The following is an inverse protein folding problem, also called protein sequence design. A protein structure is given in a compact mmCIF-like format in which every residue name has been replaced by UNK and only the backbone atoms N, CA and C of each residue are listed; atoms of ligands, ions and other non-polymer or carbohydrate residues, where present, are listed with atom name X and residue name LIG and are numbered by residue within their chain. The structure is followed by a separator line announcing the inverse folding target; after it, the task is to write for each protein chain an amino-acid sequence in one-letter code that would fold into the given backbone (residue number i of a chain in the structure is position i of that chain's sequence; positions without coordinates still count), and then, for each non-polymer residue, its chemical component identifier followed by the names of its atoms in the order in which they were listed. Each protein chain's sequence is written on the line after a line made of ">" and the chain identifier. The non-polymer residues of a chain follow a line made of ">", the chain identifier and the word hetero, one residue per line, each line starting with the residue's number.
data_IF_965041976620
#
_entry.id   IF_965041976620
#
_cell.length_a   1.000
_cell.length_b   1.000
_cell.length_c   1.000
_cell.angle_alpha   90.00
_cell.angle_beta   90.00
_cell.angle_gamma   90.00
#
_symmetry.space_group_name_H-M   'P 1'
#
loop_
_entity.id
_entity.type
_entity.pdbx_description
1 polymer ?
#
# COMPACT_ATOMS: atom_id res chain seq x y z
N UNK A 1 0.63 28.16 -8.59
CA UNK A 1 0.99 27.18 -9.93
C UNK A 1 -0.20 27.05 -10.25
N UNK A 2 -0.04 26.73 -11.54
CA UNK A 2 -1.29 25.23 -12.17
C UNK A 2 -0.33 24.08 -12.69
N UNK A 3 -0.92 22.88 -12.89
CA UNK A 3 -1.08 21.93 -13.69
C UNK A 3 -1.87 21.04 -14.87
N UNK A 4 -1.30 20.32 -16.06
CA UNK A 4 -2.25 19.77 -16.17
C UNK A 4 -1.88 18.22 -16.28
N UNK A 5 -2.41 17.38 -15.64
CA UNK A 5 -1.84 16.00 -16.18
C UNK A 5 -3.03 15.10 -17.49
N UNK A 6 -2.73 14.57 -18.30
CA UNK A 6 -3.50 13.37 -19.14
C UNK A 6 -2.85 11.89 -18.68
N UNK A 7 -4.04 11.04 -18.60
CA UNK A 7 -3.25 9.95 -18.39
C UNK A 7 -4.40 9.09 -19.36
N UNK A 8 -3.73 7.71 -20.19
CA UNK A 8 -4.15 7.38 -21.20
C UNK A 8 -3.98 5.83 -20.95
N UNK A 9 -5.00 5.33 -20.37
CA UNK A 9 -5.16 3.88 -19.62
C UNK A 9 -6.06 3.27 -20.76
N UNK A 10 -5.34 2.12 -21.07
CA UNK A 10 -6.15 0.81 -22.30
C UNK A 10 -4.90 -0.36 -21.97
N UNK A 11 -5.72 -1.11 -21.20
CA UNK A 11 -5.72 -2.51 -20.42
C UNK A 11 -6.39 -3.04 -21.34
N UNK A 12 -6.11 -4.32 -21.79
CA UNK A 12 -6.24 -5.61 -23.05
C UNK A 12 -5.65 -6.73 -21.88
N UNK A 13 -6.87 -7.60 -22.07
CA UNK A 13 -6.79 -8.90 -21.86
C UNK A 13 -6.34 -9.77 -22.72
N UNK A 14 -4.92 -10.11 -22.37
CA UNK A 14 -4.08 -10.88 -22.81
C UNK A 14 -4.73 -12.63 -23.32
N UNK A 15 -5.14 -12.95 -22.26
CA UNK A 15 -4.75 -14.40 -22.13
C UNK A 15 -6.10 -15.48 -22.90
N UNK A 16 -6.05 -14.94 -24.36
CA UNK A 16 -6.79 -15.75 -25.62
C UNK A 16 -6.94 -16.91 -25.35
N UNK A 17 -5.53 -17.87 -25.09
CA UNK A 17 -6.09 -19.19 -24.68
C UNK A 17 -7.19 -19.95 -23.50
N UNK A 18 -7.26 -19.24 -22.61
CA UNK A 18 -8.15 -19.20 -21.37
C UNK A 18 -9.45 -19.05 -22.15
N UNK A 19 -9.71 -17.58 -22.98
CA UNK A 19 -10.97 -17.35 -23.22
C UNK A 19 -11.30 -18.56 -24.59
N UNK A 20 -10.39 -19.04 -25.33
CA UNK A 20 -10.56 -20.07 -26.09
C UNK A 20 -11.07 -21.41 -25.57
N UNK A 21 -10.28 -21.51 -24.52
CA UNK A 21 -10.59 -23.14 -23.82
C UNK A 21 -12.19 -22.98 -23.10
N UNK A 22 -12.50 -21.80 -22.43
CA UNK A 22 -13.85 -21.43 -21.97
C UNK A 22 -15.00 -21.92 -23.19
N UNK A 23 -14.38 -21.34 -24.66
CA UNK A 23 -15.52 -21.27 -25.53
C UNK A 23 -15.35 -22.93 -26.35
N UNK A 24 -14.65 -23.24 -26.12
CA UNK A 24 -14.69 -24.91 -26.33
C UNK A 24 -15.21 -25.52 -25.30
N UNK A 25 -15.23 -24.96 -23.91
CA UNK A 25 -16.39 -25.86 -23.23
C UNK A 25 -17.44 -25.86 -23.05
N UNK A 26 -18.02 -24.53 -23.71
CA UNK A 26 -19.48 -24.52 -24.16
C UNK A 26 -19.61 -25.25 -25.39
N UNK A 27 -18.66 -24.92 -26.58
CA UNK A 27 -19.23 -25.74 -27.41
C UNK A 27 -17.86 -26.62 -28.22
N UNK A 28 -17.83 -28.03 -28.11
CA UNK A 28 -16.31 -28.60 -28.03
C UNK A 28 -16.14 -28.53 -29.39
N UNK A 29 -17.25 -28.59 -30.51
CA UNK A 29 -17.40 -28.41 -31.85
C UNK A 29 -16.84 -27.17 -32.75
N UNK A 30 -17.06 -26.31 -31.97
CA UNK A 30 -17.09 -24.67 -32.65
C UNK A 30 -15.55 -24.66 -33.31
N UNK A 31 -15.57 -24.17 -34.24
CA UNK A 31 -14.77 -23.55 -35.59
C UNK A 31 -14.77 -22.35 -36.27
N UNK A 32 -13.62 -21.71 -36.32
CA UNK A 32 -13.74 -20.14 -37.62
C UNK A 32 -14.57 -19.77 -37.02
N UNK A 33 -15.96 -18.61 -37.79
CA UNK A 33 -16.45 -17.61 -37.17
C UNK A 33 -17.15 -17.95 -35.85
N UNK A 34 -17.74 -19.09 -35.85
CA UNK A 34 -18.82 -19.70 -34.28
C UNK A 34 -17.80 -19.83 -33.21
N UNK A 35 -16.30 -20.48 -33.32
CA UNK A 35 -15.04 -20.02 -32.05
C UNK A 35 -15.07 -18.88 -31.89
N UNK A 36 -14.87 -17.42 -32.79
CA UNK A 36 -14.36 -16.38 -32.42
C UNK A 36 -15.46 -16.00 -32.01
N UNK A 37 -16.63 -15.71 -32.14
CA UNK A 37 -18.16 -15.63 -31.23
C UNK A 37 -18.14 -15.64 -29.67
N UNK A 38 -17.47 -16.73 -29.88
CA UNK A 38 -17.70 -17.51 -28.40
C UNK A 38 -16.26 -17.53 -27.71
N UNK A 39 -14.92 -17.19 -28.30
CA UNK A 39 -13.91 -16.27 -27.56
C UNK A 39 -14.42 -15.01 -27.15
N UNK A 40 -14.48 -14.41 -28.05
CA UNK A 40 -15.25 -12.74 -27.88
C UNK A 40 -16.49 -12.42 -26.88
N UNK A 41 -17.27 -13.38 -26.71
CA UNK A 41 -18.57 -13.68 -25.48
C UNK A 41 -17.43 -13.61 -24.24
N UNK A 42 -16.41 -14.46 -24.01
CA UNK A 42 -15.66 -14.52 -22.89
C UNK A 42 -14.22 -13.90 -22.54
N UNK A 43 -14.16 -13.20 -23.35
CA UNK A 43 -13.60 -11.89 -23.48
C UNK A 43 -13.72 -10.64 -23.28
N UNK A 44 -13.35 -10.30 -21.75
CA UNK A 44 -13.73 -8.95 -21.32
C UNK A 44 -13.49 -7.47 -22.02
N UNK A 45 -14.34 -6.86 -22.16
CA UNK A 45 -14.29 -5.57 -22.74
C UNK A 45 -12.67 -4.75 -22.14
N UNK A 46 -12.04 -4.44 -22.83
CA UNK A 46 -10.70 -3.78 -22.78
C UNK A 46 -11.25 -2.36 -21.76
N UNK A 47 -10.63 -2.70 -20.35
CA UNK A 47 -10.30 -1.26 -20.08
C UNK A 47 -10.07 -0.16 -20.55
N UNK A 48 -10.60 1.12 -21.14
CA UNK A 48 -10.22 2.37 -21.85
C UNK A 48 -10.26 3.75 -20.86
N UNK A 49 -9.89 4.26 -20.41
CA UNK A 49 -9.91 5.66 -19.52
C UNK A 49 -9.15 6.62 -19.93
N UNK A 50 -9.48 7.81 -20.31
CA UNK A 50 -8.86 8.82 -20.54
C UNK A 50 -9.24 9.62 -19.38
N UNK A 51 -8.60 10.11 -18.25
CA UNK A 51 -8.27 10.91 -17.48
C UNK A 51 -7.69 12.33 -17.76
N UNK A 52 -8.39 13.71 -18.05
CA UNK A 52 -7.74 14.80 -17.85
C UNK A 52 -7.85 15.30 -16.11
N UNK A 53 -6.92 15.88 -15.98
CA UNK A 53 -6.54 16.93 -14.55
C UNK A 53 -6.34 17.97 -14.60
N UNK A 54 -7.06 19.58 -14.63
CA UNK A 54 -6.53 20.39 -14.43
C UNK A 54 -6.44 20.86 -13.37
N UNK A 55 -5.49 21.56 -12.87
CA UNK A 55 -5.18 21.86 -11.22
C UNK A 55 -4.39 23.13 -11.07
N UNK A 56 -4.96 23.87 -10.06
CA UNK A 56 -4.69 25.23 -9.83
C UNK A 56 -4.07 25.31 -8.55
N UNK A 57 -3.38 25.75 -7.61
CA UNK A 57 -2.91 25.83 -6.23
C UNK A 57 -2.52 27.02 -6.02
N UNK A 58 -2.61 27.84 -4.49
CA UNK A 58 -1.54 29.12 -4.05
C UNK A 58 -1.35 28.54 -2.69
N UNK A 59 -0.21 29.11 -2.24
CA UNK A 59 -0.03 29.16 -0.50
C UNK A 59 0.77 29.98 -0.38
N UNK A 60 0.42 30.26 0.76
CA UNK A 60 1.57 31.74 1.47
C UNK A 60 1.93 31.03 3.16
N UNK A 61 3.41 31.08 3.30
CA UNK A 61 4.10 30.95 4.38
C UNK A 61 4.38 32.18 5.09
N UNK A 62 4.05 32.94 6.22
CA UNK A 62 4.60 33.74 7.40
C UNK A 62 5.26 33.00 7.94
N UNK A 63 6.74 33.35 8.37
CA UNK A 63 8.13 32.71 9.25
C UNK A 63 8.88 33.77 10.29
N UNK A 64 8.74 33.52 11.40
CA UNK A 64 9.50 34.82 12.16
C UNK A 64 10.67 33.41 12.79
N UNK A 65 11.37 33.79 13.74
CA UNK A 65 12.31 33.11 14.54
C UNK A 65 11.71 31.45 15.15
N UNK A 66 10.37 32.00 15.76
CA UNK A 66 9.85 30.24 16.39
C UNK A 66 9.07 30.34 15.51
N UNK A 67 7.97 31.28 14.74
CA UNK A 67 6.98 30.30 14.34
C UNK A 67 7.29 30.73 12.78
N UNK A 68 6.22 29.52 12.17
CA UNK A 68 6.15 29.50 10.80
C UNK A 68 4.70 28.93 10.98
N UNK A 69 3.95 30.00 10.03
CA UNK A 69 2.64 29.71 9.77
C UNK A 69 2.37 29.21 8.04
N UNK A 70 1.85 28.22 7.36
CA UNK A 70 1.75 27.98 6.24
C UNK A 70 0.09 27.63 6.13
N UNK A 71 -0.77 28.39 4.98
CA UNK A 71 -1.68 27.74 4.78
C UNK A 71 -1.55 28.06 3.08
N UNK A 72 -2.66 27.42 2.85
CA UNK A 72 -2.47 26.91 1.25
C UNK A 72 -4.00 25.81 0.55
N UNK A 73 -4.33 26.15 -0.27
CA UNK A 73 -5.44 25.72 -1.10
C UNK A 73 -4.92 25.05 -2.77
N UNK A 74 -5.19 23.71 -2.61
CA UNK A 74 -5.64 23.06 -3.97
C UNK A 74 -6.94 23.25 -4.75
N UNK A 75 -7.37 23.30 -6.05
CA UNK A 75 -8.39 23.12 -6.70
C UNK A 75 -7.98 22.01 -7.86
N UNK A 76 -8.95 21.41 -7.99
CA UNK A 76 -8.43 19.76 -8.80
C UNK A 76 -9.82 19.87 -9.84
N UNK A 77 -9.94 20.14 -11.14
CA UNK A 77 -11.06 19.79 -11.74
C UNK A 77 -10.82 18.00 -12.97
N UNK A 78 -11.03 17.15 -12.13
CA UNK A 78 -11.04 15.98 -13.28
C UNK A 78 -11.89 15.64 -14.07
N UNK A 79 -11.25 15.26 -15.53
CA UNK A 79 -13.27 14.66 -16.35
C UNK A 79 -13.77 13.71 -16.19
N UNK A 80 -13.38 12.69 -15.19
CA UNK A 80 -14.27 12.07 -14.63
C UNK A 80 -15.21 12.34 -13.80
N UNK A 81 -15.33 13.91 -13.10
CA UNK A 81 -15.74 14.25 -11.75
C UNK A 81 -16.94 15.26 -12.26
N UNK A 82 -17.70 15.62 -11.65
CA UNK A 82 -18.85 16.24 -11.99
C UNK A 82 -18.28 17.92 -11.65
N UNK A 83 -17.99 17.59 -10.41
CA UNK A 83 -17.32 19.11 -9.67
C UNK A 83 -15.82 18.88 -9.40
N UNK A 84 -15.61 20.28 -9.56
CA UNK A 84 -14.26 20.90 -8.83
C UNK A 84 -13.57 20.41 -7.20
N UNK A 85 -12.76 19.52 -7.15
CA UNK A 85 -12.31 19.18 -5.77
C UNK A 85 -11.56 20.70 -5.31
N UNK A 86 -11.92 21.37 -3.99
CA UNK A 86 -10.96 22.00 -3.23
C UNK A 86 -10.41 21.71 -1.82
N UNK A 87 -9.37 21.19 -2.19
CA UNK A 87 -8.18 20.57 -1.00
C UNK A 87 -7.49 21.82 -0.04
N UNK A 88 -7.90 22.03 0.76
CA UNK A 88 -6.68 23.12 1.93
C UNK A 88 -5.79 22.12 2.55
N UNK A 89 -5.06 23.10 3.15
CA UNK A 89 -3.69 22.83 4.13
C UNK A 89 -3.50 23.82 4.89
N UNK A 90 -3.28 23.60 6.29
CA UNK A 90 -2.59 24.64 7.06
C UNK A 90 -1.57 23.61 7.75
N UNK A 91 -0.53 24.40 8.20
CA UNK A 91 0.87 24.04 8.89
C UNK A 91 0.88 24.97 9.74
N UNK A 92 1.31 24.68 11.60
CA UNK A 92 2.26 25.80 12.13
C UNK A 92 3.27 24.86 12.33
N UNK A 93 4.79 25.37 12.87
CA UNK A 93 5.42 25.21 13.29
C UNK A 93 5.81 26.19 14.06
N UNK A 94 6.20 25.78 15.48
CA UNK A 94 6.92 26.19 16.97
C UNK A 94 8.04 25.46 16.89
N UNK A 95 8.62 26.75 17.15
CA UNK A 95 10.16 26.19 17.62
C UNK A 95 10.40 27.07 18.88
N UNK A 96 10.05 27.08 19.91
CA UNK A 96 10.41 26.74 21.37
C UNK A 96 12.43 27.03 21.54
N UNK A 97 13.18 26.15 21.30
CA UNK A 97 14.35 26.61 21.14
C UNK A 97 14.83 25.72 20.10
N UNK A 98 16.14 26.30 19.74
CA UNK A 98 17.06 25.77 18.40
C UNK A 98 16.96 23.81 18.38
N UNK A 99 16.60 23.29 19.22
CA UNK A 99 16.87 22.06 19.57
C UNK A 99 15.31 21.24 19.05
N UNK A 100 13.82 21.94 19.68
CA UNK A 100 12.69 21.66 19.54
C UNK A 100 12.07 21.96 18.71
N UNK A 101 11.73 21.30 17.73
CA UNK A 101 10.49 21.82 16.54
C UNK A 101 8.82 21.04 17.01
N UNK A 102 8.23 21.60 16.96
CA UNK A 102 6.82 21.23 17.56
C UNK A 102 6.03 21.59 16.59
N UNK A 103 4.84 20.60 15.58
CA UNK A 103 4.58 20.73 14.38
C UNK A 103 2.83 20.43 14.23
N UNK A 104 2.00 21.09 13.75
CA UNK A 104 0.76 21.01 13.62
C UNK A 104 0.50 20.99 12.62
N UNK A 105 -0.36 20.19 11.79
CA UNK A 105 -1.07 20.36 10.09
C UNK A 105 -2.59 19.39 10.12
N UNK A 106 -2.95 19.87 9.23
CA UNK A 106 -4.44 19.94 8.82
C UNK A 106 -3.86 19.64 7.22
N UNK A 107 -4.79 18.84 6.37
CA UNK A 107 -4.56 18.79 5.38
C UNK A 107 -5.84 17.65 4.48
N UNK A 108 -7.17 18.35 3.54
CA UNK A 108 -7.76 17.48 2.92
C UNK A 108 -7.03 16.96 1.49
N UNK A 109 -7.77 15.94 1.30
CA UNK A 109 -7.31 15.02 0.06
C UNK A 109 -8.46 14.15 -0.66
N UNK A 110 -8.19 13.97 -1.73
CA UNK A 110 -9.29 12.97 -2.35
C UNK A 110 -8.59 12.03 -3.55
N UNK A 111 -9.35 11.13 -3.76
CA UNK A 111 -9.52 10.05 -4.26
C UNK A 111 -10.61 9.89 -5.54
N UNK A 112 -9.82 10.15 -6.91
CA UNK A 112 -10.96 10.16 -8.05
C UNK A 112 -11.57 8.47 -8.57
N UNK A 113 -12.60 8.73 -9.10
CA UNK A 113 -13.55 6.97 -9.18
C UNK A 113 -13.03 6.80 -10.36
N UNK A 114 -11.36 6.49 -10.93
CA UNK A 114 -10.45 6.07 -11.51
C UNK A 114 -10.30 4.56 -11.35
N UNK A 115 -10.00 4.11 -12.65
CA UNK A 115 -9.29 2.62 -12.79
C UNK A 115 -8.15 2.78 -11.70
N UNK A 116 -7.51 1.96 -11.30
CA UNK A 116 -6.47 1.54 -10.35
C UNK A 116 -5.83 0.08 -10.82
N UNK A 117 -4.47 -0.05 -10.74
CA UNK A 117 -3.91 -1.08 -10.94
C UNK A 117 -4.21 -2.23 -10.34
N UNK A 118 -5.01 -2.48 -8.98
CA UNK A 118 -5.54 -3.53 -8.93
C UNK A 118 -6.85 -3.44 -9.34
N UNK A 119 -6.79 -2.98 -10.10
CA UNK A 119 -9.06 -3.20 -10.96
C UNK A 119 -7.98 -3.81 -12.22
N UNK A 120 -6.69 -3.95 -12.72
CA UNK A 120 -5.77 -4.40 -13.94
C UNK A 120 -5.71 -5.76 -13.85
N UNK A 121 -5.45 -6.43 -14.95
CA UNK A 121 -5.13 -7.76 -15.00
C UNK A 121 -5.12 -8.86 -13.99
N UNK A 122 -6.78 -8.84 -13.66
CA UNK A 122 -7.06 -9.66 -12.54
C UNK A 122 -6.83 -11.10 -13.47
N UNK A 123 -6.18 -11.84 -13.67
CA UNK A 123 -5.43 -12.91 -13.82
C UNK A 123 -5.29 -14.14 -12.52
N UNK A 124 -6.44 -14.41 -11.56
CA UNK A 124 -5.41 -15.16 -10.72
C UNK A 124 -5.03 -16.63 -11.67
N UNK A 125 -3.70 -16.43 -11.70
CA UNK A 125 -3.18 -17.33 -11.89
C UNK A 125 -3.54 -18.77 -11.32
N UNK A 126 -4.46 -19.79 -11.75
CA UNK A 126 -4.81 -20.62 -11.17
C UNK A 126 -6.20 -21.04 -10.33
N UNK A 127 -6.72 -20.31 -10.49
CA UNK A 127 -7.75 -19.38 -9.09
C UNK A 127 -9.02 -18.79 -10.24
N UNK A 128 -10.41 -18.87 -9.39
CA UNK A 128 -11.28 -17.94 -9.99
C UNK A 128 -10.85 -16.64 -10.81
N UNK A 129 -11.61 -16.59 -11.97
CA UNK A 129 -11.16 -15.02 -12.52
C UNK A 129 -12.30 -14.22 -11.53
N UNK A 130 -11.61 -12.70 -11.36
CA UNK A 130 -12.48 -11.50 -10.78
C UNK A 130 -12.30 -10.67 -11.80
N UNK A 131 -13.16 -10.33 -11.94
CA UNK A 131 -12.97 -9.09 -12.78
C UNK A 131 -13.63 -7.60 -12.05
N UNK A 132 -12.92 -7.03 -11.66
CA UNK A 132 -13.61 -5.48 -10.49
C UNK A 132 -14.06 -4.64 -11.69
N UNK A 133 -15.22 -4.43 -11.27
CA UNK A 133 -16.23 -3.19 -11.99
C UNK A 133 -16.82 -2.01 -11.15
N UNK A 134 -16.74 -0.63 -11.67
CA UNK A 134 -17.17 0.17 -10.88
C UNK A 134 -18.68 0.50 -10.88
N UNK A 135 -19.25 1.06 -9.65
CA UNK A 135 -20.54 1.55 -9.88
C UNK A 135 -20.76 2.77 -10.42
N UNK A 136 -21.44 2.74 -10.81
CA UNK A 136 -22.10 3.99 -11.79
C UNK A 136 -22.37 5.48 -11.14
N UNK A 137 -22.50 4.87 -9.89
CA UNK A 137 -22.89 6.62 -9.17
C UNK A 137 -21.67 6.34 -8.27
N UNK A 138 -20.38 5.70 -8.53
CA UNK A 138 -19.53 6.01 -7.71
C UNK A 138 -18.38 7.33 -7.12
N UNK A 139 -18.54 8.27 -6.36
CA UNK A 139 -18.07 9.47 -5.96
C UNK A 139 -16.85 9.04 -5.59
N UNK A 140 -15.75 10.18 -5.35
CA UNK A 140 -14.47 10.22 -5.26
C UNK A 140 -14.94 10.36 -3.65
N UNK A 141 -13.55 9.37 -3.19
CA UNK A 141 -13.24 9.10 -1.58
C UNK A 141 -12.41 10.54 -1.41
N UNK A 142 -12.66 11.22 -0.07
CA UNK A 142 -12.23 12.16 0.12
C UNK A 142 -11.59 11.80 1.84
N UNK A 143 -10.31 12.31 2.36
CA UNK A 143 -9.84 12.38 3.56
C UNK A 143 -9.05 13.88 3.99
N UNK A 144 -9.54 13.57 5.39
CA UNK A 144 -9.56 14.96 6.58
C UNK A 144 -8.41 14.22 7.70
N UNK A 145 -7.38 14.96 7.40
CA UNK A 145 -6.08 14.59 8.41
C UNK A 145 -5.18 15.52 9.08
N UNK A 146 -4.96 15.19 10.42
CA UNK A 146 -4.84 15.86 11.50
C UNK A 146 -3.40 15.55 12.30
N UNK A 147 -2.30 15.92 11.79
CA UNK A 147 -0.81 15.62 12.32
C UNK A 147 -0.45 16.89 13.48
N UNK A 148 0.04 15.75 14.87
CA UNK A 148 0.80 16.70 15.68
C UNK A 148 1.77 16.07 16.05
N UNK A 149 2.96 16.53 16.07
CA UNK A 149 4.56 16.03 16.20
C UNK A 149 5.79 16.96 17.11
N UNK A 150 6.40 16.31 17.76
CA UNK A 150 7.66 17.13 18.35
C UNK A 150 9.08 16.31 17.68
N UNK A 151 9.97 17.29 17.40
CA UNK A 151 11.08 16.40 17.04
C UNK A 151 11.96 17.68 18.17
N UNK A 152 12.84 16.77 18.90
CA UNK A 152 13.63 17.13 19.43
C UNK A 152 15.10 16.70 19.67
N UNK A 153 16.36 17.16 19.13
CA UNK A 153 17.57 17.19 18.73
C UNK A 153 18.42 17.57 20.00
N UNK A 154 19.65 16.76 20.30
CA UNK A 154 19.96 17.28 21.34
C UNK A 154 21.63 16.37 21.26
N UNK A 155 22.76 17.44 21.37
CA UNK A 155 24.25 16.95 21.39
C UNK A 155 24.95 17.22 22.87
N UNK A 156 25.30 15.88 23.17
CA UNK A 156 26.24 15.72 24.50
C UNK A 156 27.38 14.85 24.00
N UNK A 157 28.53 16.14 23.90
CA UNK A 157 29.60 15.75 23.44
C UNK A 157 29.97 14.77 22.33
N UNK A 158 30.49 13.69 21.80
CA UNK A 158 30.67 13.30 20.44
C UNK A 158 28.59 12.46 20.00
N UNK A 159 28.39 12.76 20.90
CA UNK A 159 26.63 11.98 20.05
C UNK A 159 25.99 12.86 19.69
N UNK A 160 25.30 12.85 18.51
CA UNK A 160 23.75 13.60 18.33
C UNK A 160 22.70 12.35 18.88
N UNK A 161 21.65 13.29 18.89
CA UNK A 161 20.58 12.14 19.22
C UNK A 161 19.07 13.04 18.60
N UNK A 162 18.39 12.55 18.21
CA UNK A 162 17.21 13.25 17.35
C UNK A 162 15.83 11.80 18.29
N UNK A 163 14.51 12.93 18.65
CA UNK A 163 13.23 11.94 18.77
C UNK A 163 12.75 12.46 18.44
N UNK A 164 11.18 11.79 17.82
CA UNK A 164 10.13 12.61 16.68
C UNK A 164 9.01 11.40 17.76
N UNK A 165 8.36 12.35 18.50
CA UNK A 165 7.09 11.45 18.95
C UNK A 165 6.04 12.65 17.75
N UNK A 166 5.15 11.56 17.05
CA UNK A 166 3.66 12.08 16.29
C UNK A 166 3.05 11.42 16.58
N UNK A 167 1.56 12.29 17.01
CA UNK A 167 -0.06 11.47 16.85
C UNK A 167 -1.01 12.23 15.74
N UNK A 168 -1.10 10.90 14.58
CA UNK A 168 -2.08 11.04 14.05
C UNK A 168 -3.78 10.56 14.31
N UNK A 169 -4.43 11.19 13.11
CA UNK A 169 -6.41 10.64 12.62
C UNK A 169 -6.40 11.43 11.69
N UNK A 170 -6.58 10.69 10.86
CA UNK A 170 -7.45 10.69 9.20
C UNK A 170 -8.61 10.03 9.30
N UNK A 171 -9.83 10.88 8.74
CA UNK A 171 -10.80 10.72 8.27
C UNK A 171 -11.14 10.24 6.93
N UNK A 172 -11.64 9.37 6.94
CA UNK A 172 -12.08 8.96 5.24
C UNK A 172 -13.58 9.21 5.09
N UNK A 173 -14.02 9.92 4.02
CA UNK A 173 -15.57 9.73 3.48
C UNK A 173 -15.38 8.93 2.42
N UNK A 174 -16.44 8.20 2.35
CA UNK A 174 -16.75 7.54 0.98
C UNK A 174 -15.47 6.48 0.21
N UNK A 175 -15.07 5.90 0.89
CA UNK A 175 -13.64 5.20 0.99
C UNK A 175 -14.19 4.35 -0.32
N UNK A 176 -13.22 3.52 -1.06
CA UNK A 176 -13.48 2.42 -2.09
C UNK A 176 -13.58 1.46 -1.37
N UNK A 177 -14.37 0.71 -1.60
CA UNK A 177 -14.70 -0.66 -1.19
C UNK A 177 -15.45 -2.21 -2.11
N UNK A 178 -14.64 -3.15 -2.43
CA UNK A 178 -14.81 -4.10 -3.18
C UNK A 178 -15.87 -5.03 -2.62
N UNK A 179 -17.45 -5.23 -2.96
CA UNK A 179 -18.06 -6.16 -2.63
C UNK A 179 -17.77 -7.32 -2.71
N UNK A 180 -18.11 -7.94 -2.06
CA UNK A 180 -18.20 -9.61 -1.71
C UNK A 180 -18.30 -9.95 -3.43
N UNK A 181 -17.57 -11.28 -3.83
CA UNK A 181 -17.44 -11.74 -5.33
C UNK A 181 -18.78 -12.25 -5.28
N UNK A 182 -18.98 -12.02 -7.07
CA UNK A 182 -21.08 -12.66 -7.73
C UNK A 182 -20.58 -12.74 -9.04
N UNK A 183 -21.01 -14.33 -9.12
CA UNK A 183 -21.12 -14.79 -10.48
C UNK A 183 -21.79 -13.79 -11.28
N UNK A 184 -20.67 -13.58 -12.04
CA UNK A 184 -21.63 -12.51 -13.80
C UNK A 184 -22.54 -13.56 -13.87
N UNK A 185 -23.71 -12.18 -13.70
CA UNK A 185 -25.29 -12.21 -14.49
C UNK A 185 -25.02 -12.69 -15.85
N UNK A 186 -24.18 -12.34 -16.62
CA UNK A 186 -23.97 -12.61 -17.95
C UNK A 186 -23.49 -13.92 -18.56
N UNK A 187 -23.32 -14.85 -17.05
CA UNK A 187 -22.68 -16.14 -17.19
C UNK A 187 -21.18 -16.14 -18.07
N UNK A 188 -20.60 -15.34 -18.45
CA UNK A 188 -19.02 -15.16 -18.86
C UNK A 188 -18.14 -16.48 -17.82
N UNK A 189 -18.53 -16.70 -17.01
CA UNK A 189 -17.67 -17.85 -16.17
C UNK A 189 -16.91 -16.82 -15.10
N UNK A 190 -16.98 -15.73 -15.07
CA UNK A 190 -15.98 -14.91 -13.95
C UNK A 190 -17.03 -14.80 -12.94
N UNK A 191 -16.27 -14.31 -11.53
CA UNK A 191 -17.03 -13.70 -10.30
C UNK A 191 -16.57 -11.63 -10.70
N UNK A 192 -17.34 -11.06 -10.40
CA UNK A 192 -17.48 -9.78 -10.55
C UNK A 192 -17.77 -9.61 -9.26
N UNK A 193 -16.61 -8.44 -8.66
CA UNK A 193 -16.57 -7.28 -7.47
C UNK A 193 -16.85 -6.12 -7.95
N UNK A 194 -18.04 -5.22 -7.31
CA UNK A 194 -17.91 -4.05 -7.64
C UNK A 194 -17.18 -3.20 -6.80
N UNK A 195 -16.75 -2.09 -7.38
CA UNK A 195 -16.24 -0.95 -6.49
C UNK A 195 -17.03 0.00 -6.34
N UNK A 196 -17.37 0.19 -4.85
CA UNK A 196 -18.77 0.64 -4.45
C UNK A 196 -17.62 2.36 -3.22
N UNK A 197 -18.61 3.17 -2.83
CA UNK A 197 -18.29 3.72 -1.78
C UNK A 197 -18.65 2.95 -0.37
N UNK A 198 -17.94 3.17 0.79
CA UNK A 198 -18.17 2.38 1.88
C UNK A 198 -18.38 3.60 2.89
N UNK A 199 -19.34 3.44 4.42
CA UNK A 199 -19.68 4.15 4.89
C UNK A 199 -18.61 4.74 5.98
N UNK A 200 -17.60 5.00 5.56
CA UNK A 200 -16.50 6.06 6.01
C UNK A 200 -15.33 5.37 6.37
N UNK A 201 -14.47 5.58 6.84
CA UNK A 201 -13.20 4.81 7.51
C UNK A 201 -12.43 5.95 8.73
N UNK A 202 -11.48 5.36 9.34
CA UNK A 202 -10.93 6.37 10.18
C UNK A 202 -9.70 5.50 10.51
N UNK A 203 -8.11 6.14 10.94
CA UNK A 203 -6.97 5.42 10.91
C UNK A 203 -6.20 6.76 12.13
N UNK A 204 -6.32 6.23 13.17
CA UNK A 204 -5.58 7.41 14.49
C UNK A 204 -4.33 6.05 15.04
N UNK A 205 -3.39 7.09 15.04
CA UNK A 205 -2.26 6.25 15.76
C UNK A 205 -1.22 7.25 16.38
N UNK A 206 -0.20 6.51 17.05
CA UNK A 206 0.98 7.61 16.76
C UNK A 206 2.29 6.55 16.30
N UNK A 207 3.53 7.36 16.12
CA UNK A 207 4.71 6.93 16.23
C UNK A 207 5.90 8.01 16.71
N UNK A 208 6.81 6.70 17.72
CA UNK A 208 7.70 6.92 18.67
C UNK A 208 9.15 6.83 17.42
N UNK A 209 10.02 7.82 17.00
CA UNK A 209 11.69 7.34 16.36
C UNK A 209 12.38 8.24 17.16
N UNK A 210 13.27 7.15 17.41
CA UNK A 210 14.80 7.73 17.69
C UNK A 210 16.01 7.65 17.11
N UNK A 211 16.84 8.50 16.73
CA UNK A 211 18.09 8.56 16.21
C UNK A 211 19.16 8.82 16.79
N UNK A 212 20.47 7.91 16.81
CA UNK A 212 21.45 8.26 17.86
C UNK A 212 22.82 8.17 16.83
N UNK A 213 23.56 9.68 16.78
CA UNK A 213 25.05 9.01 15.75
C UNK A 213 25.86 9.21 16.80
N UNK A 214 27.15 8.31 17.19
CA UNK A 214 28.10 8.13 17.82
C UNK A 214 29.51 8.94 17.18
N UNK A 215 29.42 10.18 16.65
CA UNK A 215 30.64 10.71 15.42
C UNK A 215 30.24 9.95 14.63
N UNK A 216 31.27 9.29 13.85
CA UNK A 216 31.15 8.88 12.23
C UNK A 216 31.04 7.28 12.42
N UNK A 217 31.40 6.81 13.59
CA UNK A 217 31.31 5.31 13.80
C UNK A 217 29.98 4.58 14.06
N UNK A 218 29.48 5.18 14.70
CA UNK A 218 27.89 4.44 15.30
C UNK A 218 26.75 5.17 14.73
N UNK A 219 25.58 4.30 13.91
CA UNK A 219 24.53 5.30 13.35
C UNK A 219 23.31 4.21 13.78
N UNK A 220 21.96 4.37 14.98
CA UNK A 220 21.13 3.81 14.67
C UNK A 220 19.99 4.55 15.16
N UNK A 221 18.94 3.81 14.44
CA UNK A 221 18.12 5.09 14.21
C UNK A 221 16.73 3.23 14.14
N UNK A 222 15.31 3.84 14.72
CA UNK A 222 14.69 2.95 15.39
C UNK A 222 13.04 3.83 15.43
N UNK A 223 12.30 3.09 14.82
CA UNK A 223 10.85 3.39 14.86
C UNK A 223 9.69 2.60 15.02
N UNK A 224 8.60 3.47 15.87
CA UNK A 224 7.64 1.74 16.33
C UNK A 224 6.22 2.96 15.95
N UNK A 225 5.25 2.33 15.12
CA UNK A 225 4.21 3.02 15.02
C UNK A 225 2.86 1.92 15.51
N UNK A 226 2.10 2.60 16.73
CA UNK A 226 0.41 1.73 17.03
C UNK A 226 -0.15 2.60 16.26
N UNK A 227 -1.44 1.96 15.72
CA UNK A 227 -2.59 2.60 14.77
C UNK A 227 -3.45 1.69 15.28
N UNK A 228 -4.71 2.29 14.81
CA UNK A 228 -6.34 1.56 14.37
C UNK A 228 -6.44 2.15 13.29
N UNK A 229 -7.48 1.15 12.69
CA UNK A 229 -7.74 1.33 10.96
C UNK A 229 -9.47 0.44 11.30
N UNK A 230 -10.11 1.87 11.05
CA UNK A 230 -11.58 1.11 11.37
C UNK A 230 -12.30 1.76 10.37
N UNK A 231 -13.37 0.96 10.19
CA UNK A 231 -14.68 1.29 9.12
C UNK A 231 -15.92 1.87 10.31
N UNK A 232 -16.58 2.70 9.51
CA UNK A 232 -17.65 3.56 10.50
C UNK A 232 -18.77 2.48 10.96
N UNK A 233 -18.93 1.89 9.77
CA UNK A 233 -20.14 0.36 10.19
C UNK A 233 -19.32 -0.53 9.60
N UNK A 234 -19.45 -1.92 10.13
CA UNK A 234 -18.84 -3.05 9.44
C UNK A 234 -19.16 -3.47 8.09
N UNK A 235 -18.24 -3.76 7.44
CA UNK A 235 -18.17 -3.63 5.72
C UNK A 235 -17.87 -4.95 5.24
N UNK A 236 -18.51 -5.54 4.60
CA UNK A 236 -19.05 -6.77 3.89
C UNK A 236 -17.58 -7.38 3.31
N UNK A 237 -17.29 -8.90 4.06
CA UNK A 237 -15.53 -9.23 3.81
C UNK A 237 -15.53 -10.41 3.37
N UNK A 238 -16.64 -11.59 2.84
CA UNK A 238 -16.97 -12.67 2.49
C UNK A 238 -18.55 -12.80 1.64
N UNK A 239 -18.78 -13.46 0.92
CA UNK A 239 -19.96 -13.69 0.12
C UNK A 239 -20.51 -15.22 1.04
N UNK A 240 -19.87 -15.86 1.60
CA UNK A 240 -20.37 -17.35 2.12
C UNK A 240 -22.12 -16.95 3.07
N UNK A 241 -22.95 -17.00 2.13
CA UNK A 241 -24.20 -17.24 3.39
C UNK A 241 -24.16 -18.44 3.49
N UNK A 242 -23.71 -19.96 2.85
CA UNK A 242 -23.77 -20.87 3.46
C UNK A 242 -23.34 -21.60 4.40
N UNK A 243 -22.45 -20.85 4.57
CA UNK A 243 -21.11 -21.25 6.44
C UNK A 243 -21.30 -20.30 7.54
N UNK A 244 -21.32 -19.03 7.14
CA UNK A 244 -21.23 -17.58 7.94
C UNK A 244 -22.78 -16.98 8.11
N UNK A 245 -23.06 -16.40 9.53
CA UNK A 245 -24.07 -15.62 9.37
C UNK A 245 -23.44 -14.19 9.07
N UNK A 246 -24.80 -12.88 9.06
CA UNK A 246 -24.54 -11.40 8.36
C UNK A 246 -23.51 -11.07 9.37
N UNK A 247 -23.32 -11.61 10.86
CA UNK A 247 -22.08 -10.63 11.39
C UNK A 247 -20.55 -11.18 11.13
N UNK A 248 -20.63 -12.71 11.04
CA UNK A 248 -19.35 -13.33 10.81
C UNK A 248 -18.89 -13.03 9.39
N UNK A 249 -19.75 -12.59 8.63
CA UNK A 249 -19.44 -11.92 7.16
C UNK A 249 -18.72 -10.26 6.89
N UNK A 250 -18.91 -9.49 8.04
CA UNK A 250 -18.55 -8.25 8.40
C UNK A 250 -17.71 -7.76 9.50
N UNK A 251 -16.75 -6.90 9.20
CA UNK A 251 -15.94 -6.37 10.06
C UNK A 251 -15.59 -4.65 10.34
N UNK A 252 -15.70 -4.70 11.38
CA UNK A 252 -15.20 -3.19 11.67
C UNK A 252 -13.83 -2.79 11.36
N UNK A 253 -13.06 -3.89 11.18
CA UNK A 253 -11.42 -3.30 10.59
C UNK A 253 -11.19 -3.40 9.24
N UNK A 254 -10.65 -2.12 9.23
CA UNK A 254 -9.98 -2.44 8.08
C UNK A 254 -8.34 -3.69 7.52
N UNK A 255 -9.32 -4.71 6.76
CA UNK A 255 -8.25 -6.00 6.86
C UNK A 255 -7.00 -5.26 6.06
N UNK A 256 -6.28 -6.35 6.12
CA UNK A 256 -4.77 -6.12 5.57
C UNK A 256 -3.56 -5.28 6.24
N UNK A 257 -4.20 -4.62 7.73
CA UNK A 257 -3.19 -3.15 8.08
C UNK A 257 -3.10 -3.51 9.78
N UNK A 258 -1.67 -4.05 9.89
CA UNK A 258 -1.40 -4.05 10.94
C UNK A 258 -1.11 -2.89 11.87
N UNK A 259 -2.08 -3.44 13.19
CA UNK A 259 -2.23 -2.65 14.66
C UNK A 259 -0.75 -2.00 15.01
N UNK A 260 0.65 -2.51 15.01
CA UNK A 260 1.70 -2.82 15.46
C UNK A 260 2.75 -3.00 14.40
N UNK A 261 4.07 -1.89 13.81
CA UNK A 261 4.86 -2.16 13.03
C UNK A 261 6.09 -0.77 13.39
N UNK A 262 6.98 -1.48 12.97
CA UNK A 262 8.38 -1.04 13.14
C UNK A 262 9.54 -1.46 12.31
N UNK A 263 10.52 -0.56 12.69
CA UNK A 263 11.84 -0.66 12.03
C UNK A 263 12.61 -0.20 12.76
N UNK A 264 14.22 -0.88 12.45
CA UNK A 264 15.26 -0.75 13.06
C UNK A 264 16.23 -0.31 11.69
N UNK A 265 17.31 0.69 11.78
CA UNK A 265 18.66 0.61 11.36
C UNK A 265 19.83 0.87 12.05
N UNK A 266 20.95 0.10 11.95
CA UNK A 266 22.18 0.06 12.85
C UNK A 266 23.06 0.52 12.22
N UNK A 267 24.42 1.40 11.95
CA UNK A 267 25.16 1.38 10.77
C UNK A 267 26.63 1.30 12.37
N UNK A 268 27.58 0.31 11.81
CA UNK A 268 28.79 0.90 12.61
C UNK A 268 30.21 0.53 11.56
N UNK A 269 30.63 1.84 11.61
CA UNK A 269 32.40 1.84 11.02
C UNK A 269 33.30 1.83 11.67
N UNK A 270 33.65 0.13 12.17
CA UNK A 270 35.19 0.26 13.10
C UNK A 270 36.25 0.73 12.23
N UNK A 271 36.42 1.02 10.88
CA UNK A 271 37.02 1.89 10.20
C UNK A 271 36.55 2.67 9.31
N UNK A 272 37.31 3.52 8.39
CA UNK A 272 37.12 4.61 7.33
C UNK A 272 36.57 3.65 5.79
N UNK A 273 37.54 2.82 6.13
CA UNK A 273 36.81 1.62 4.87
C UNK A 273 35.61 0.07 5.06
N UNK A 274 35.58 0.33 6.69
CA UNK A 274 34.81 -1.20 6.57
C UNK A 274 33.98 -0.21 7.39
N UNK A 275 32.35 -0.79 6.66
CA UNK A 275 31.29 -0.24 7.14
C UNK A 275 30.54 -1.65 7.29
N UNK A 276 29.38 -1.81 8.75
CA UNK A 276 28.94 -2.94 8.89
C UNK A 276 27.58 -2.07 9.14
N UNK A 277 26.36 -2.73 8.45
CA UNK A 277 24.99 -2.45 8.64
C UNK A 277 23.94 -3.43 8.65
N UNK A 278 23.31 -3.42 10.03
CA UNK A 278 21.71 -4.15 10.24
C UNK A 278 20.79 -2.99 9.90
N UNK A 279 19.69 -4.03 9.43
CA UNK A 279 18.20 -3.61 8.98
C UNK A 279 17.22 -4.51 9.57
N UNK A 280 15.97 -3.77 10.20
CA UNK A 280 15.04 -5.20 11.11
C UNK A 280 13.83 -3.91 10.53
N UNK A 281 12.91 -4.99 9.80
CA UNK A 281 11.06 -4.53 9.82
C UNK A 281 10.63 -5.71 10.49
N UNK A 282 9.89 -4.81 11.59
CA UNK A 282 8.14 -5.94 12.15
C UNK A 282 7.34 -5.44 11.90
N UNK A 283 6.40 -6.49 11.60
CA UNK A 283 4.72 -6.08 10.94
C UNK A 283 4.52 -7.09 11.64
N UNK A 284 3.43 -6.15 12.61
CA UNK A 284 2.58 -7.03 13.64
C UNK A 284 1.78 -8.15 12.72
N UNK A 285 0.65 -8.45 13.52
CA UNK A 285 -0.84 -9.05 13.41
C UNK A 285 -1.30 -8.82 12.55
N UNK A 286 -2.49 -8.93 12.01
CA UNK A 286 -3.37 -8.06 10.97
C UNK A 286 -4.43 -9.20 10.83
N UNK A 287 -5.59 -8.77 10.39
CA UNK A 287 -6.70 -9.73 9.94
C UNK A 287 -6.78 -9.84 8.08
N UNK A 288 -6.91 -11.15 7.89
CA UNK A 288 -6.66 -11.25 6.76
C UNK A 288 -8.01 -12.31 6.07
N UNK A 289 -8.27 -12.01 4.83
CA UNK A 289 -9.31 -12.90 4.62
C UNK A 289 -8.90 -14.06 3.71
N UNK A 290 -9.48 -15.24 3.83
CA UNK A 290 -9.00 -16.21 3.24
C UNK A 290 -10.77 -16.73 2.96
N UNK A 291 -10.79 -16.81 1.49
CA UNK A 291 -12.02 -16.47 0.56
C UNK A 291 -11.95 -18.49 0.06
N UNK A 292 -12.53 -19.41 0.56
CA UNK A 292 -12.34 -20.77 -0.10
C UNK A 292 -13.82 -21.19 -0.39
N UNK A 293 -15.18 -20.35 -0.27
CA UNK A 293 -16.24 -20.86 -0.36
C UNK A 293 -16.41 -21.17 -1.99
N UNK A 294 -16.46 -20.17 -2.87
CA UNK A 294 -16.12 -20.22 -3.71
C UNK A 294 -15.14 -20.85 -4.48
N UNK A 295 -13.91 -21.16 -4.21
CA UNK A 295 -12.98 -22.16 -4.80
C UNK A 295 -12.92 -23.63 -4.60
N UNK A 296 -13.49 -24.03 -3.05
CA UNK A 296 -13.61 -25.38 -2.86
C UNK A 296 -14.90 -25.89 -2.37
N UNK A 297 -15.46 -24.54 -2.22
CA UNK A 297 -16.56 -24.98 -1.23
C UNK A 297 -16.92 -24.90 0.31
N UNK A 298 -15.73 -24.84 0.70
CA UNK A 298 -15.33 -25.25 2.34
C UNK A 298 -15.48 -23.20 2.76
N UNK A 299 -15.73 -23.01 4.12
CA UNK A 299 -16.14 -21.88 4.69
C UNK A 299 -14.93 -20.89 4.66
N UNK A 300 -15.51 -19.50 4.00
CA UNK A 300 -14.40 -18.38 4.56
C UNK A 300 -14.22 -18.18 5.49
N UNK A 301 -12.80 -17.68 5.99
CA UNK A 301 -12.32 -18.09 6.95
C UNK A 301 -11.87 -16.50 7.73
N UNK A 302 -11.94 -15.33 8.52
CA UNK A 302 -10.85 -14.30 8.57
C UNK A 302 -9.75 -14.57 9.80
N UNK A 303 -9.21 -14.72 9.13
CA UNK A 303 -7.52 -15.54 9.49
C UNK A 303 -6.88 -14.30 10.06
N UNK A 304 -6.59 -14.34 11.79
CA UNK A 304 -5.45 -13.73 12.18
C UNK A 304 -3.78 -13.86 11.95
N UNK A 305 -3.15 -13.19 10.60
CA UNK A 305 -1.92 -13.39 10.39
C UNK A 305 -0.98 -13.58 11.96
N UNK A 306 0.25 -14.36 11.99
CA UNK A 306 1.63 -14.18 12.30
C UNK A 306 2.17 -12.84 12.39
N UNK A 307 2.72 -12.63 13.24
CA UNK A 307 3.76 -11.27 13.41
C UNK A 307 4.85 -11.98 12.54
N UNK A 308 5.53 -10.88 11.47
CA UNK A 308 6.51 -11.13 11.11
C UNK A 308 7.73 -10.16 11.45
N UNK A 309 9.13 -10.56 11.56
CA UNK A 309 10.21 -9.74 11.69
C UNK A 309 11.46 -10.22 10.72
N UNK A 310 11.80 -9.27 9.64
CA UNK A 310 12.95 -9.31 8.88
C UNK A 310 14.03 -8.40 9.16
N UNK A 311 15.26 -9.16 9.32
CA UNK A 311 16.40 -9.05 9.72
C UNK A 311 17.34 -9.19 8.81
N UNK A 312 18.07 -8.24 8.20
CA UNK A 312 19.08 -7.96 7.59
C UNK A 312 20.58 -7.63 7.88
N UNK A 313 21.34 -8.25 7.26
CA UNK A 313 22.93 -7.70 7.07
C UNK A 313 23.71 -6.99 6.08
N UNK A 314 24.51 -6.59 5.57
CA UNK A 314 25.32 -6.15 4.85
C UNK A 314 26.75 -5.77 5.15
N UNK A 315 27.84 -6.07 4.86
CA UNK A 315 29.28 -5.29 5.24
C UNK A 315 29.76 -4.58 3.45
N UNK A 316 30.30 -4.07 4.13
CA UNK A 316 30.85 -3.35 2.90
C UNK A 316 32.19 -2.71 3.17
N UNK A 317 33.30 -2.82 2.33
CA UNK A 317 35.16 -2.53 2.50
C UNK A 317 35.23 -1.57 0.97
N UNK A 318 35.67 -0.74 1.61
CA UNK A 318 36.04 0.57 0.45
C UNK A 318 37.59 0.46 0.35
N UNK A 319 38.21 0.22 -1.23
CA UNK A 319 39.63 0.39 -1.48
C UNK A 319 39.71 1.71 -2.21
N UNK A 320 40.49 2.58 -1.37
CA UNK A 320 40.74 4.36 -2.02
C UNK A 320 42.31 3.77 -3.17
N UNK A 321 42.09 4.18 -4.49
CA UNK A 321 43.37 4.37 -4.99
C UNK A 321 43.43 5.61 -6.24
N UNK A 322 44.49 6.41 -6.35
CA UNK A 322 44.18 7.13 -7.39
C UNK A 322 43.33 7.99 -7.72
N UNK A 323 42.42 8.63 -6.71
CA UNK A 323 41.04 9.01 -6.79
C UNK A 323 39.83 8.67 -6.80
N UNK A 324 40.15 7.40 -7.17
CA UNK A 324 38.84 6.54 -7.13
C UNK A 324 38.93 5.91 -5.84
N UNK A 325 37.50 5.19 -5.78
CA UNK A 325 36.88 4.14 -4.80
C UNK A 325 35.99 3.27 -5.14
N UNK A 326 36.62 1.85 -5.15
CA UNK A 326 36.09 0.91 -5.10
C UNK A 326 35.50 -0.20 -4.30
N UNK A 327 34.32 0.01 -3.88
CA UNK A 327 33.24 -0.58 -2.70
C UNK A 327 33.41 -2.30 -3.07
N UNK A 328 33.43 -3.37 -2.25
CA UNK A 328 33.07 -4.16 -2.36
C UNK A 328 32.46 -4.60 -1.29
N UNK A 329 30.85 -5.08 -1.37
CA UNK A 329 29.62 -5.35 -0.31
C UNK A 329 28.95 -6.66 -0.65
N UNK A 330 28.72 -7.32 0.64
CA UNK A 330 27.76 -8.34 0.50
C UNK A 330 26.68 -8.58 1.97
N UNK A 331 25.88 -8.83 1.51
CA UNK A 331 24.95 -9.38 2.67
C UNK A 331 23.66 -10.47 2.67
N UNK A 332 22.96 -10.58 3.47
CA UNK A 332 21.68 -10.98 3.59
C UNK A 332 20.66 -10.60 4.14
N UNK A 333 19.41 -10.11 3.49
CA UNK A 333 17.94 -10.29 3.50
C UNK A 333 17.60 -11.34 4.63
N UNK A 334 16.69 -10.73 5.25
CA UNK A 334 15.43 -11.64 5.77
C UNK A 334 15.95 -13.17 6.42
N UNK A 335 17.32 -12.56 7.07
CA UNK A 335 18.11 -13.83 8.09
C UNK A 335 17.30 -14.88 8.62
N UNK A 336 16.27 -14.76 9.25
CA UNK A 336 15.32 -15.20 10.18
C UNK A 336 14.34 -16.11 8.55
N UNK A 337 14.43 -16.10 7.50
CA UNK A 337 13.69 -16.66 6.58
C UNK A 337 11.62 -16.55 7.05
N UNK A 338 11.53 -15.14 7.57
CA UNK A 338 10.46 -14.68 7.83
C UNK A 338 9.57 -14.39 7.03
N UNK A 339 8.44 -15.45 6.29
CA UNK A 339 7.67 -15.28 5.48
C UNK A 339 6.83 -15.99 5.82
N UNK A 340 5.67 -15.51 5.12
CA UNK A 340 4.09 -16.33 4.74
C UNK A 340 4.28 -17.96 4.13
N UNK A 341 3.97 -18.83 5.29
CA UNK A 341 3.95 -20.33 5.17
C UNK A 341 3.03 -21.14 4.70
N UNK A 342 1.78 -20.41 4.75
CA UNK A 342 0.58 -21.06 4.69
C UNK A 342 -0.22 -20.70 3.41
N UNK A 343 0.40 -19.99 2.55
CA UNK A 343 0.05 -19.82 1.27
C UNK A 343 -0.94 -21.06 0.85
N UNK A 344 -1.91 -20.83 0.24
CA UNK A 344 -2.64 -21.75 -0.32
C UNK A 344 -1.97 -22.33 -2.15
N UNK A 345 -1.78 -23.33 -2.02
CA UNK A 345 -0.96 -23.75 -3.59
C UNK A 345 -2.11 -24.99 -4.35
N UNK A 346 -1.61 -25.19 -5.82
CA UNK A 346 -2.81 -25.51 -7.05
C UNK A 346 -3.26 -25.25 -7.46
N UNK A 347 -4.81 -25.61 -8.21
CA UNK A 347 -5.76 -25.17 -9.10
C UNK A 347 -6.98 -24.47 -8.12
N UNK A 348 -6.90 -24.87 -7.28
CA UNK A 348 -7.78 -24.67 -6.18
C UNK A 348 -7.19 -23.84 -5.42
N UNK A 349 -7.26 -22.89 -4.81
CA UNK A 349 -6.41 -21.58 -3.91
C UNK A 349 -6.77 -20.37 -3.90
N UNK A 350 -7.14 -20.01 -2.91
CA UNK A 350 -7.91 -18.57 -3.20
C UNK A 350 -6.13 -17.97 -3.22
N UNK A 351 -5.90 -17.30 -4.43
CA UNK A 351 -5.08 -16.43 -4.55
C UNK A 351 -4.11 -14.93 -4.20
N UNK A 352 -5.59 -14.85 -3.42
CA UNK A 352 -5.57 -13.19 -2.78
C UNK A 352 -5.32 -13.65 -1.10
N UNK A 353 -4.95 -14.91 -0.98
CA UNK A 353 -4.58 -15.03 0.46
C UNK A 353 -2.98 -14.65 0.68
N UNK A 354 -2.34 -14.01 0.35
CA UNK A 354 -1.27 -13.57 0.22
C UNK A 354 -1.23 -12.09 1.57
N UNK A 355 -0.39 -12.63 2.37
CA UNK A 355 -0.02 -11.11 3.26
C UNK A 355 1.13 -11.20 4.14
N UNK A 356 2.30 -11.15 4.16
CA UNK A 356 3.44 -11.58 4.28
C UNK A 356 4.69 -11.30 3.05
N UNK A 357 5.68 -11.10 4.05
CA UNK A 357 7.26 -10.61 3.35
C UNK A 357 7.01 -11.92 2.22
N UNK A 358 7.21 -10.96 0.87
CA UNK A 358 7.14 -11.92 -0.39
C UNK A 358 8.41 -12.45 -0.95
N UNK A 359 9.66 -12.01 0.00
CA UNK A 359 11.00 -12.97 -0.54
C UNK A 359 11.38 -13.63 0.79
N UNK A 360 12.01 -14.96 0.12
CA UNK A 360 12.56 -15.72 1.52
C UNK A 360 14.13 -14.80 1.99
N UNK A 361 14.94 -15.61 2.80
CA UNK A 361 16.07 -15.34 2.90
C UNK A 361 17.00 -15.44 1.83
N UNK A 362 18.01 -14.36 1.15
CA UNK A 362 18.42 -13.72 0.21
C UNK A 362 19.75 -13.47 0.43
N UNK A 363 21.04 -13.81 -0.79
CA UNK A 363 22.45 -13.45 -0.38
C UNK A 363 22.36 -12.53 -1.47
N UNK A 364 23.05 -11.37 -1.49
CA UNK A 364 23.77 -10.41 -2.27
C UNK A 364 25.00 -10.25 -2.20
N UNK A 365 25.71 -10.08 -3.61
CA UNK A 365 26.88 -9.12 -3.49
C UNK A 365 26.95 -8.32 -4.79
N UNK A 366 28.03 -7.71 -4.27
CA UNK A 366 28.53 -6.06 -5.27
C UNK A 366 29.56 -5.39 -5.15
N UNK A 367 29.72 -4.74 -6.34
CA UNK A 367 30.92 -3.70 -6.30
C UNK A 367 30.64 -2.64 -7.09
N UNK A 368 31.04 -1.85 -6.51
CA UNK A 368 30.99 -0.06 -6.90
C UNK A 368 32.29 0.62 -6.41
N UNK A 369 31.95 1.52 -8.10
CA UNK A 369 33.10 2.16 -7.78
C UNK A 369 33.02 3.62 -8.30
N UNK A 370 33.23 4.59 -7.69
CA UNK A 370 33.40 5.42 -7.54
C UNK A 370 34.40 6.61 -8.05
N UNK A 371 34.39 7.69 -8.72
CA UNK A 371 35.33 8.41 -9.29
C UNK A 371 35.00 9.95 -9.16
#
# INVERSE_FOLDING_TARGET
>A
GVEFNHDNLDDKATDMQKYRDAALAEDPTATGDRLQQLIDKYTPDPLKQIVNIASAYVQNEWKSEQWSFLIGGRLDKNSIMSKAIFSPRANIRYNPTQDINIRFSYAEGFRAPQAFDEDLHISNVGGELISIVRAKDLKEERSRSVNASMDWYHYFGDFQANLLIEGFFTKLSDPFVLTAPVADPNGSGYLIQTRVNGSGAKVYGGTLEGKIAWRDKIQLQAGLTVQRSLYDSPEEWSADKEHLSDEERHSDRILRTPDVYGYFTATFNPTKALSVALNGNYTGRMYVPHLMSEVDGTADLLVKSPDFFELGAKVAYDIDFSGMCLQFNVGVQNIFNSYQKDFDKGATRDSGYIYGPGAPRSYFAGVKLSF
#
